data_IF_768842232860
#
_entry.id   IF_768842232860
#
_cell.length_a   1.000
_cell.length_b   1.000
_cell.length_c   1.000
_cell.angle_alpha   90.00
_cell.angle_beta   90.00
_cell.angle_gamma   90.00
#
_symmetry.space_group_name_H-M   'P 1'
#
loop_
_entity.id
_entity.type
_entity.pdbx_description
1 polymer ?
#
# COMPACT_ATOMS: atom_id res chain seq x y z
N UNK A 1 -34.65 -50.40 -36.51
CA UNK A 1 -36.10 -49.97 -36.64
C UNK A 1 -37.31 -50.28 -35.05
N UNK A 2 -37.76 -49.12 -35.10
CA UNK A 2 -38.90 -48.93 -33.76
C UNK A 2 -39.37 -50.45 -33.43
N UNK A 3 -40.04 -50.25 -31.89
CA UNK A 3 -40.42 -48.98 -31.09
C UNK A 3 -40.60 -49.38 -29.74
N UNK A 4 -40.59 -48.40 -29.02
CA UNK A 4 -41.50 -48.86 -27.28
C UNK A 4 -42.48 -49.42 -26.87
N UNK A 5 -42.79 -49.29 -25.64
CA UNK A 5 -43.76 -49.41 -25.07
C UNK A 5 -43.97 -50.75 -23.91
N UNK A 6 -44.30 -50.81 -22.69
CA UNK A 6 -44.74 -49.33 -21.55
C UNK A 6 -44.91 -49.93 -20.19
N UNK A 7 -44.91 -48.83 -19.64
CA UNK A 7 -44.95 -48.51 -17.43
C UNK A 7 -46.51 -49.77 -17.63
N UNK A 8 -46.49 -50.03 -16.09
CA UNK A 8 -47.57 -49.90 -15.20
C UNK A 8 -47.45 -51.75 -14.20
N UNK A 9 -47.60 -50.93 -12.57
CA UNK A 9 -48.57 -50.34 -11.68
C UNK A 9 -48.13 -50.56 -10.42
N UNK A 10 -47.74 -50.52 -9.45
CA UNK A 10 -48.83 -49.98 -8.74
C UNK A 10 -49.18 -51.13 -7.75
N UNK A 11 -49.47 -51.11 -5.91
CA UNK A 11 -49.65 -50.26 -4.97
C UNK A 11 -50.15 -51.12 -3.52
N UNK A 12 -49.67 -50.47 -2.42
CA UNK A 12 -49.95 -51.02 -1.34
C UNK A 12 -50.15 -52.41 -0.48
N UNK A 13 -50.49 -52.54 0.98
CA UNK A 13 -50.23 -51.82 2.41
C UNK A 13 -50.34 -52.65 3.24
N UNK A 14 -49.24 -52.51 4.37
CA UNK A 14 -49.54 -51.79 5.81
C UNK A 14 -50.19 -52.69 6.76
N UNK A 15 -48.98 -53.30 7.36
CA UNK A 15 -49.45 -53.47 8.81
C UNK A 15 -50.24 -54.07 9.71
N UNK A 16 -49.52 -55.17 10.53
CA UNK A 16 -50.15 -54.38 12.02
C UNK A 16 -49.71 -55.43 12.98
N UNK A 17 -48.65 -54.95 14.20
CA UNK A 17 -48.59 -55.19 15.64
C UNK A 17 -48.73 -56.83 16.23
N UNK A 18 -48.30 -57.14 17.45
CA UNK A 18 -47.90 -56.14 18.84
C UNK A 18 -47.97 -57.30 19.97
N UNK A 19 -47.15 -57.12 20.55
CA UNK A 19 -47.27 -58.05 22.43
C UNK A 19 -46.51 -57.08 22.88
N UNK A 20 -47.16 -55.92 23.72
CA UNK A 20 -46.87 -55.37 24.95
C UNK A 20 -46.56 -55.89 26.56
N UNK A 21 -45.87 -55.88 27.37
CA UNK A 21 -45.92 -54.74 28.24
C UNK A 21 -45.07 -55.61 29.42
N UNK A 22 -44.64 -55.06 30.93
CA UNK A 22 -44.66 -53.96 31.47
C UNK A 22 -43.69 -53.52 32.67
N UNK A 23 -42.89 -52.56 32.31
CA UNK A 23 -42.32 -51.34 33.34
C UNK A 23 -41.40 -51.29 34.45
N UNK A 24 -40.14 -51.37 34.77
CA UNK A 24 -40.05 -50.28 35.85
C UNK A 24 -39.39 -49.15 35.60
N UNK A 25 -39.82 -47.96 36.09
CA UNK A 25 -38.40 -46.99 36.10
C UNK A 25 -37.23 -46.74 36.89
N UNK A 26 -36.61 -46.38 36.00
CA UNK A 26 -35.50 -45.34 36.93
C UNK A 26 -35.60 -43.61 36.06
N UNK A 27 -35.40 -42.58 37.29
CA UNK A 27 -35.43 -41.73 36.62
C UNK A 27 -33.76 -41.44 36.70
N UNK A 28 -33.25 -41.00 36.00
CA UNK A 28 -31.91 -40.78 35.70
C UNK A 28 -31.37 -39.34 35.34
N UNK A 29 -31.51 -38.12 35.63
CA UNK A 29 -31.74 -36.27 34.95
C UNK A 29 -29.77 -36.19 35.12
N UNK A 30 -29.57 -36.33 33.96
CA UNK A 30 -28.47 -35.44 33.49
C UNK A 30 -28.78 -35.43 31.88
N UNK A 31 -29.36 -34.58 31.29
CA UNK A 31 -29.69 -33.91 30.14
C UNK A 31 -28.70 -32.62 31.09
N UNK A 32 -27.62 -31.99 29.60
CA UNK A 32 -26.81 -30.54 29.72
C UNK A 32 -25.84 -30.65 30.40
N UNK A 33 -24.80 -29.99 29.79
CA UNK A 33 -23.56 -29.72 30.24
C UNK A 33 -22.19 -31.44 29.79
N UNK A 34 -21.32 -31.34 28.83
CA UNK A 34 -20.37 -29.91 28.66
C UNK A 34 -20.07 -30.51 27.17
N UNK A 35 -21.07 -29.61 25.93
CA UNK A 35 -20.34 -30.06 24.74
C UNK A 35 -19.76 -28.39 24.58
N UNK A 36 -18.50 -28.46 25.28
CA UNK A 36 -18.07 -26.51 25.58
C UNK A 36 -16.23 -26.92 26.18
N UNK A 37 -15.55 -27.88 25.60
CA UNK A 37 -14.46 -27.71 25.52
C UNK A 37 -13.62 -27.58 24.28
N UNK A 38 -14.32 -27.51 22.99
CA UNK A 38 -13.20 -27.24 22.00
C UNK A 38 -13.87 -25.68 21.04
N UNK A 39 -14.18 -24.84 21.57
CA UNK A 39 -14.66 -23.82 21.23
C UNK A 39 -13.97 -22.53 21.77
N UNK A 40 -12.91 -22.68 22.64
CA UNK A 40 -12.13 -21.49 22.75
C UNK A 40 -11.34 -21.41 22.01
N UNK A 41 -11.12 -21.72 20.87
CA UNK A 41 -10.23 -21.12 19.78
C UNK A 41 -11.04 -20.59 18.39
N UNK A 42 -12.24 -19.52 18.70
CA UNK A 42 -12.29 -19.21 17.61
C UNK A 42 -13.11 -17.77 18.03
N UNK A 43 -12.48 -16.78 18.83
CA UNK A 43 -12.77 -15.99 18.82
C UNK A 43 -11.79 -14.57 19.14
N UNK A 44 -11.04 -14.41 17.72
CA UNK A 44 -10.65 -13.45 17.54
C UNK A 44 -11.44 -12.41 16.90
N UNK A 45 -11.64 -11.63 17.05
CA UNK A 45 -12.61 -10.69 16.44
C UNK A 45 -12.18 -10.11 14.69
N UNK A 46 -12.84 -10.15 14.16
CA UNK A 46 -12.73 -10.01 12.58
C UNK A 46 -11.92 -8.13 12.87
N UNK A 47 -11.03 -7.92 13.33
CA UNK A 47 -10.43 -6.99 13.38
C UNK A 47 -10.26 -6.41 11.61
N UNK A 48 -11.21 -5.63 11.52
CA UNK A 48 -11.02 -4.92 10.10
C UNK A 48 -9.52 -4.87 9.53
N UNK A 49 -9.36 -5.49 9.00
CA UNK A 49 -7.52 -5.09 8.57
C UNK A 49 -7.03 -3.75 8.12
N UNK A 50 -6.04 -3.44 9.12
CA UNK A 50 -6.18 -1.92 9.39
C UNK A 50 -5.26 -0.99 8.09
N UNK A 51 -4.86 -2.21 7.58
CA UNK A 51 -3.74 -1.80 5.99
C UNK A 51 -5.08 -1.41 4.82
N UNK A 52 -6.12 -2.61 4.93
CA UNK A 52 -7.07 -1.91 4.58
C UNK A 52 -8.08 -0.56 4.59
N UNK A 53 -8.28 -0.29 5.85
CA UNK A 53 -9.04 0.48 6.71
C UNK A 53 -8.24 1.63 5.74
N UNK A 54 -7.05 1.76 6.61
CA UNK A 54 -6.49 3.16 6.15
C UNK A 54 -6.01 3.21 5.23
N UNK A 55 -6.63 2.33 3.77
CA UNK A 55 -5.62 2.60 2.72
C UNK A 55 -6.41 3.55 1.36
N UNK A 56 -5.08 4.67 0.84
CA UNK A 56 -5.40 5.66 0.05
C UNK A 56 -4.87 5.19 -1.45
N UNK A 57 -5.83 5.42 -2.08
CA UNK A 57 -5.29 5.43 -3.35
C UNK A 57 -4.66 6.72 -3.74
N UNK A 58 -3.51 5.95 -5.07
CA UNK A 58 -2.29 7.49 -5.11
C UNK A 58 -2.83 7.53 -6.58
N UNK A 59 -3.14 7.15 -7.14
CA UNK A 59 -3.63 7.64 -9.04
C UNK A 59 -5.22 7.22 -9.16
N UNK A 60 -5.51 8.26 -10.11
CA UNK A 60 -6.30 8.07 -10.77
C UNK A 60 -7.38 6.96 -11.60
N UNK A 61 -6.04 6.45 -12.42
CA UNK A 61 -6.02 5.39 -13.18
C UNK A 61 -6.27 3.56 -12.79
N UNK A 62 -6.74 3.65 -11.83
CA UNK A 62 -6.67 2.36 -11.13
C UNK A 62 -5.65 1.48 -11.31
N UNK A 63 -4.41 2.22 -11.47
CA UNK A 63 -3.29 0.94 -11.73
C UNK A 63 -3.76 -0.69 -10.62
N UNK A 64 -2.94 -1.40 -11.19
CA UNK A 64 -2.70 -2.79 -11.15
C UNK A 64 -1.73 -3.74 -11.46
N UNK A 65 -1.43 -4.54 -11.11
CA UNK A 65 -0.10 -5.72 -11.85
C UNK A 65 -0.79 -6.08 -13.23
N UNK A 66 0.15 -6.16 -14.33
CA UNK A 66 -0.04 -7.15 -15.44
C UNK A 66 -0.78 -8.18 -15.65
N UNK A 67 -0.06 -8.80 -14.35
CA UNK A 67 -0.47 -10.44 -14.02
C UNK A 67 -1.67 -10.34 -13.27
N UNK A 68 -2.63 -11.15 -14.09
CA UNK A 68 -4.24 -11.34 -12.84
C UNK A 68 -3.98 -11.61 -11.86
N UNK A 69 -3.06 -12.26 -11.74
CA UNK A 69 -2.67 -13.11 -10.10
C UNK A 69 -1.28 -12.82 -10.02
N UNK A 70 -0.92 -11.78 -9.45
CA UNK A 70 0.63 -11.74 -9.13
C UNK A 70 0.99 -12.71 -8.16
N UNK A 71 1.99 -12.93 -8.01
CA UNK A 71 3.02 -13.33 -6.85
C UNK A 71 3.24 -11.98 -5.97
N UNK A 72 2.65 -11.30 -5.29
CA UNK A 72 2.54 -10.47 -4.47
C UNK A 72 3.71 -10.52 -3.53
N UNK A 73 5.04 -10.09 -3.42
CA UNK A 73 6.15 -10.05 -2.64
C UNK A 73 5.88 -8.63 -1.43
N UNK A 74 6.23 -9.16 -0.55
CA UNK A 74 6.28 -8.49 1.19
C UNK A 74 7.47 -8.31 1.06
N UNK A 75 8.47 -6.92 1.48
CA UNK A 75 9.65 -6.58 1.79
C UNK A 75 9.44 -5.34 3.21
N UNK A 76 10.21 -5.82 4.05
CA UNK A 76 10.03 -4.65 5.27
C UNK A 76 11.18 -3.99 5.43
N UNK A 77 11.02 -2.54 5.64
CA UNK A 77 12.55 -1.79 5.42
C UNK A 77 12.28 -0.31 6.20
N UNK A 78 13.11 0.19 6.51
CA UNK A 78 13.41 1.42 7.91
C UNK A 78 13.74 2.29 6.47
N UNK A 79 13.98 2.40 5.22
CA UNK A 79 14.80 3.54 3.95
C UNK A 79 13.53 3.99 3.24
N UNK A 80 12.62 4.65 3.48
CA UNK A 80 11.44 4.75 2.75
C UNK A 80 11.55 5.53 1.88
N UNK A 81 12.20 6.56 2.08
CA UNK A 81 12.45 7.34 0.90
C UNK A 81 13.14 6.72 -0.44
N UNK A 82 14.41 5.86 0.47
CA UNK A 82 15.21 5.16 -0.87
C UNK A 82 14.34 4.41 -1.63
N UNK A 83 13.55 3.32 -1.16
CA UNK A 83 13.40 2.67 -1.49
C UNK A 83 12.03 2.82 -2.48
N UNK A 84 11.17 3.94 -2.19
CA UNK A 84 10.07 4.69 -3.00
C UNK A 84 10.62 4.41 -4.17
N UNK A 85 12.20 5.75 -4.45
CA UNK A 85 12.78 6.10 -5.35
C UNK A 85 13.32 4.53 -6.17
N UNK A 86 13.76 3.48 -5.38
CA UNK A 86 14.37 2.41 -6.22
C UNK A 86 12.97 1.73 -6.88
N UNK A 87 11.53 1.69 -6.01
CA UNK A 87 11.04 1.17 -6.81
C UNK A 87 10.67 1.67 -8.35
N UNK A 88 10.54 3.23 -8.13
CA UNK A 88 10.26 3.53 -9.77
C UNK A 88 11.48 3.58 -10.70
N UNK A 89 12.67 3.59 -10.06
CA UNK A 89 13.90 2.98 -10.58
C UNK A 89 13.74 2.00 -11.80
N UNK A 90 13.17 1.27 -10.74
CA UNK A 90 13.29 -0.27 -11.27
C UNK A 90 11.69 -0.37 -12.37
N UNK A 91 11.05 0.75 -12.12
CA UNK A 91 9.51 0.22 -13.34
C UNK A 91 8.53 0.09 -12.42
N UNK A 92 8.21 0.18 -11.48
CA UNK A 92 7.21 0.21 -10.56
C UNK A 92 6.53 1.17 -10.55
N UNK A 93 5.05 1.23 -10.02
CA UNK A 93 4.32 2.33 -9.90
C UNK A 93 3.85 2.33 -8.66
N UNK A 94 3.29 3.61 -8.11
CA UNK A 94 2.22 3.29 -6.41
C UNK A 94 1.12 3.28 -6.97
N UNK A 95 0.35 2.40 -6.56
CA UNK A 95 -1.03 1.86 -6.66
C UNK A 95 -1.72 2.63 -5.69
N UNK A 96 -1.24 2.97 -4.43
CA UNK A 96 -1.27 3.37 -3.14
C UNK A 96 -0.21 2.91 -2.07
N UNK A 97 -1.16 3.65 -0.55
CA UNK A 97 -0.21 3.48 0.22
C UNK A 97 -1.53 3.43 1.91
N UNK A 98 -1.19 2.99 2.56
CA UNK A 98 -1.96 2.91 4.16
C UNK A 98 -1.02 3.62 5.22
N UNK A 99 -1.87 4.29 6.11
CA UNK A 99 -0.59 4.58 7.46
C UNK A 99 -1.37 4.65 8.55
N UNK A 100 -1.08 4.31 9.83
CA UNK A 100 -1.61 4.34 10.76
C UNK A 100 -0.98 4.16 12.09
N UNK A 101 -1.20 4.70 12.99
CA UNK A 101 -0.48 4.22 14.51
C UNK A 101 -0.93 2.98 15.43
N UNK A 102 -0.51 2.20 15.76
CA UNK A 102 -0.94 0.92 16.60
C UNK A 102 0.51 0.08 17.36
N UNK A 103 0.01 -0.60 18.68
CA UNK A 103 0.89 -0.98 19.27
C UNK A 103 2.14 -2.32 18.34
N UNK A 104 0.89 -2.75 17.66
CA UNK A 104 1.37 -4.15 16.84
C UNK A 104 0.34 -4.05 15.72
N UNK A 105 1.08 -4.53 14.50
CA UNK A 105 0.30 -4.99 13.31
C UNK A 105 0.82 -6.02 12.13
N UNK A 106 0.58 -6.59 12.18
CA UNK A 106 1.23 -7.95 11.91
C UNK A 106 0.99 -7.79 10.07
N UNK A 107 2.03 -7.93 9.49
CA UNK A 107 2.69 -7.73 8.15
C UNK A 107 1.89 -8.59 7.22
N UNK A 108 1.49 -9.68 7.40
CA UNK A 108 0.72 -10.08 6.82
C UNK A 108 -0.60 -9.75 5.94
N UNK A 109 -1.44 -9.02 7.07
CA UNK A 109 -2.52 -8.07 6.56
C UNK A 109 -2.21 -6.98 5.89
N UNK A 110 -1.42 -6.63 5.59
CA UNK A 110 -0.74 -5.70 4.92
C UNK A 110 -0.36 -6.61 3.44
N UNK A 111 0.35 -7.95 3.40
CA UNK A 111 0.34 -8.61 1.82
C UNK A 111 -0.98 -9.42 1.74
N UNK A 112 -1.79 -9.61 2.47
CA UNK A 112 -3.49 -9.96 2.40
C UNK A 112 -4.35 -8.63 1.35
N UNK A 113 -3.98 -7.73 1.83
CA UNK A 113 -4.47 -6.47 1.51
C UNK A 113 -4.00 -6.19 0.12
N UNK A 114 -2.58 -6.57 -0.35
CA UNK A 114 -1.88 -5.94 -1.39
C UNK A 114 -2.04 -7.05 -2.59
N UNK A 115 -2.45 -8.60 -2.10
CA UNK A 115 -3.00 -9.15 -3.24
C UNK A 115 -4.37 -8.79 -3.47
N UNK A 116 -5.37 -8.79 -2.59
CA UNK A 116 -6.27 -8.14 -3.27
C UNK A 116 -6.58 -7.45 -3.93
N UNK A 117 -5.65 -6.00 -4.18
CA UNK A 117 -5.40 -4.73 -4.99
C UNK A 117 -4.76 -5.33 -6.27
N UNK A 118 -4.38 -6.17 -6.07
CA UNK A 118 -3.19 -6.98 -7.17
C UNK A 118 -2.17 -5.51 -7.67
N UNK A 119 -1.62 -6.00 -6.52
CA UNK A 119 0.09 -5.24 -5.87
C UNK A 119 1.10 -6.24 -6.72
N UNK A 120 2.37 -5.85 -7.05
CA UNK A 120 3.27 -6.66 -6.96
C UNK A 120 4.18 -6.90 -6.03
N UNK A 121 3.98 -5.86 -5.46
CA UNK A 121 5.00 -5.46 -4.24
C UNK A 121 4.41 -4.48 -3.42
N UNK A 122 4.75 -5.05 -2.16
CA UNK A 122 4.20 -4.38 -0.80
C UNK A 122 5.71 -4.08 0.02
N UNK A 123 5.75 -2.90 -0.05
CA UNK A 123 6.92 -2.32 1.16
C UNK A 123 6.15 -1.72 2.43
N UNK A 124 6.66 -2.25 3.51
CA UNK A 124 6.05 -2.03 5.23
C UNK A 124 7.57 -1.47 5.71
N UNK A 125 6.80 0.01 6.44
CA UNK A 125 7.66 0.20 7.56
C UNK A 125 6.98 0.49 8.72
N UNK A 126 7.31 0.31 9.85
CA UNK A 126 7.70 0.42 11.11
C UNK A 126 8.63 1.72 11.78
N UNK A 127 7.72 2.59 12.09
CA UNK A 127 9.06 3.88 13.35
C UNK A 127 8.43 3.57 14.24
N UNK A 128 8.66 4.16 15.46
CA UNK A 128 8.97 4.54 16.65
C UNK A 128 7.90 5.73 16.80
N UNK A 129 6.71 5.61 17.00
CA UNK A 129 6.40 6.81 16.84
C UNK A 129 6.09 7.57 18.73
N UNK A 130 5.53 6.95 19.61
CA UNK A 130 6.09 7.41 21.23
C UNK A 130 6.04 6.19 21.83
N UNK A 131 6.67 5.98 22.77
CA UNK A 131 6.26 5.82 24.13
C UNK A 131 5.92 6.57 25.23
N UNK A 132 4.65 7.15 25.53
CA UNK A 132 4.51 7.47 26.52
C UNK A 132 5.76 7.21 27.49
N UNK A 133 6.48 7.76 28.35
CA UNK A 133 7.02 7.52 29.84
C UNK A 133 8.47 6.60 29.82
N UNK A 134 9.48 7.76 29.94
CA UNK A 134 10.16 7.30 31.29
C UNK A 134 10.18 8.75 31.90
N UNK A 135 10.61 10.07 31.47
CA UNK A 135 10.84 11.46 31.67
C UNK A 135 9.46 11.69 33.22
N UNK A 136 8.29 11.20 32.67
CA UNK A 136 7.13 11.59 33.38
C UNK A 136 6.75 10.83 34.83
N UNK A 137 7.26 9.84 34.83
CA UNK A 137 7.15 8.71 36.29
C UNK A 137 8.35 9.25 36.92
N UNK A 138 9.72 9.56 36.78
CA UNK A 138 10.94 9.76 37.61
C UNK A 138 10.15 11.68 38.02
N UNK A 139 9.84 12.06 36.99
CA UNK A 139 9.23 14.08 37.42
C UNK A 139 7.97 13.72 38.54
N UNK A 140 6.91 12.51 38.40
CA UNK A 140 5.63 12.01 38.98
C UNK A 140 6.17 11.93 40.52
N UNK A 141 7.00 11.13 40.55
CA UNK A 141 7.82 10.16 41.95
C UNK A 141 8.46 11.47 42.83
N UNK A 142 9.27 12.56 41.70
CA UNK A 142 9.73 13.41 42.78
C UNK A 142 9.09 14.56 42.69
N UNK A 143 8.22 15.13 41.99
CA UNK A 143 7.17 15.79 42.60
C UNK A 143 6.09 15.18 43.94
N UNK A 144 5.90 14.39 43.81
CA UNK A 144 4.76 13.70 44.61
C UNK A 144 6.29 13.71 45.55
N UNK A 145 7.21 13.08 46.18
CA UNK A 145 8.50 12.96 47.44
C UNK A 145 8.74 14.34 47.78
N UNK A 146 8.35 15.98 46.80
CA UNK A 146 8.36 17.02 47.13
C UNK A 146 7.43 17.38 47.65
N UNK A 147 5.98 17.21 48.04
CA UNK A 147 4.82 17.61 48.02
C UNK A 147 4.05 16.89 49.17
N UNK A 148 4.51 15.55 49.50
CA UNK A 148 4.08 14.66 50.47
C UNK A 148 3.14 14.04 50.11
N UNK A 149 2.34 14.18 48.53
CA UNK A 149 1.63 13.70 48.09
C UNK A 149 1.31 12.36 48.00
N UNK A 150 0.49 11.38 47.77
CA UNK A 150 0.45 9.94 47.67
C UNK A 150 0.10 9.71 45.94
N UNK A 151 0.84 9.16 45.20
CA UNK A 151 0.86 8.48 43.79
C UNK A 151 -0.49 7.28 43.71
N UNK A 152 -1.37 7.86 42.44
CA UNK A 152 -2.36 6.92 42.33
C UNK A 152 -1.69 5.32 41.16
N UNK A 153 -1.78 4.87 41.39
CA UNK A 153 -1.19 3.14 41.11
C UNK A 153 -1.36 3.03 39.49
N UNK A 154 -2.70 4.64 39.12
CA UNK A 154 -2.84 4.23 37.49
C UNK A 154 -2.27 5.23 36.84
N UNK A 155 -1.30 6.04 37.98
CA UNK A 155 -0.33 6.88 37.45
C UNK A 155 0.67 6.39 36.93
N UNK A 156 1.33 5.12 37.15
CA UNK A 156 1.87 4.33 37.25
C UNK A 156 2.27 3.15 36.09
N UNK A 157 1.40 3.61 35.46
CA UNK A 157 1.02 2.12 34.28
C UNK A 157 1.73 2.60 32.98
N UNK A 158 2.41 2.18 32.64
CA UNK A 158 2.97 2.09 31.48
C UNK A 158 2.27 2.28 30.28
N UNK A 159 1.61 2.88 29.36
CA UNK A 159 0.87 2.68 28.00
C UNK A 159 1.30 1.81 27.23
N UNK A 160 0.73 1.28 26.51
CA UNK A 160 1.80 0.24 25.32
C UNK A 160 2.50 1.35 24.38
N UNK A 161 3.88 0.86 24.47
CA UNK A 161 4.33 1.49 23.08
C UNK A 161 3.44 1.78 21.95
N UNK A 162 3.82 3.20 21.11
CA UNK A 162 2.74 2.92 19.71
C UNK A 162 3.92 2.70 19.05
N UNK A 163 3.38 2.44 18.02
CA UNK A 163 4.32 2.43 16.55
C UNK A 163 3.66 2.61 15.37
N UNK A 164 4.22 4.04 14.94
CA UNK A 164 3.44 4.28 13.36
C UNK A 164 4.36 3.50 12.08
N UNK A 165 2.55 2.88 11.54
CA UNK A 165 3.41 1.60 10.42
C UNK A 165 2.33 2.79 9.10
N UNK A 166 3.80 2.15 8.16
CA UNK A 166 3.50 2.87 6.53
C UNK A 166 3.30 1.66 5.87
N UNK A 167 2.39 1.41 4.87
CA UNK A 167 3.17 0.31 3.92
C UNK A 167 2.26 1.09 2.07
N UNK A 168 3.27 0.73 1.43
CA UNK A 168 3.43 1.00 0.06
C UNK A 168 2.73 0.21 -0.43
N UNK A 169 1.99 -0.01 -2.03
CA UNK A 169 1.83 -0.70 -2.48
C UNK A 169 1.76 -0.71 -4.45
N UNK A 170 2.54 -1.35 -4.92
CA UNK A 170 2.84 -1.42 -6.03
C UNK A 170 3.05 -2.01 -6.92
N UNK A 171 2.72 -1.65 -8.88
CA UNK A 171 2.37 -2.70 -9.69
C UNK A 171 3.58 -2.13 -10.42
N UNK A 172 4.28 -3.32 -11.19
CA UNK A 172 4.99 -3.12 -12.48
C UNK A 172 4.24 -3.01 -13.32
N UNK A 173 5.36 -2.10 -14.00
CA UNK A 173 4.81 -1.53 -15.52
C UNK A 173 5.38 -1.95 -16.57
N UNK A 174 4.90 -2.04 -18.26
CA UNK A 174 5.60 -2.41 -18.87
C UNK A 174 6.39 -1.23 -19.20
N UNK A 175 7.37 -1.64 -19.70
CA UNK A 175 8.51 -0.60 -20.50
C UNK A 175 8.34 0.76 -21.06
N UNK A 176 8.19 1.69 -20.22
CA UNK A 176 7.94 2.78 -20.90
C UNK A 176 8.84 3.63 -22.33
N UNK A 177 7.95 4.12 -23.43
CA UNK A 177 9.04 5.00 -24.54
C UNK A 177 10.19 5.81 -23.90
N UNK A 178 10.43 6.51 -22.96
CA UNK A 178 10.89 7.12 -22.70
C UNK A 178 11.76 6.72 -21.33
N UNK A 179 11.12 6.71 -20.25
CA UNK A 179 11.24 6.23 -18.90
C UNK A 179 12.22 7.04 -17.56
N UNK A 180 11.36 8.03 -17.61
CA UNK A 180 11.71 9.09 -16.41
C UNK A 180 10.18 9.32 -15.39
N UNK A 181 10.13 9.55 -14.60
CA UNK A 181 9.42 10.27 -13.51
C UNK A 181 10.27 11.46 -13.02
N UNK A 182 8.82 12.63 -13.22
CA UNK A 182 9.43 14.01 -13.28
C UNK A 182 8.47 14.86 -12.18
N UNK A 183 8.82 16.17 -11.54
CA UNK A 183 8.07 17.28 -10.56
C UNK A 183 8.20 18.08 -11.27
N UNK A 184 7.42 19.24 -11.02
CA UNK A 184 7.45 20.36 -11.20
C UNK A 184 7.76 21.15 -10.20
N UNK A 185 9.25 22.07 -9.86
CA UNK A 185 9.49 22.36 -8.87
C UNK A 185 9.00 24.31 -8.84
N UNK A 186 8.76 24.27 -7.68
CA UNK A 186 7.64 25.33 -7.04
C UNK A 186 9.02 25.85 -5.99
N UNK A 187 9.16 27.16 -6.30
CA UNK A 187 10.01 28.36 -5.11
C UNK A 187 8.62 28.84 -4.05
N UNK A 188 8.96 29.09 -3.02
CA UNK A 188 8.21 29.97 -1.78
C UNK A 188 9.29 30.99 -1.62
N UNK A 189 8.86 32.24 -1.96
CA UNK A 189 10.14 33.45 -1.84
C UNK A 189 9.34 34.33 -0.75
N UNK A 190 8.96 33.83 0.18
CA UNK A 190 8.72 34.40 1.50
C UNK A 190 10.00 34.48 2.43
N UNK A 191 11.17 35.09 2.11
CA UNK A 191 12.13 35.85 2.54
C UNK A 191 11.64 37.69 2.61
N UNK A 192 10.34 37.60 2.67
CA UNK A 192 9.82 39.21 2.98
C UNK A 192 8.85 39.22 4.12
N UNK A 193 9.04 39.76 5.16
CA UNK A 193 7.62 39.91 6.10
C UNK A 193 6.23 40.70 5.90
N UNK A 194 6.22 40.46 4.68
CA UNK A 194 4.43 40.90 4.30
C UNK A 194 3.32 39.69 4.57
N UNK A 195 2.58 39.65 5.98
CA UNK A 195 1.27 38.81 5.69
C UNK A 195 0.48 38.84 4.42
N UNK A 196 0.50 37.92 4.19
CA UNK A 196 -1.13 37.53 3.28
C UNK A 196 -0.69 37.25 1.59
N UNK A 197 0.26 37.21 0.84
CA UNK A 197 0.53 36.54 -0.30
C UNK A 197 1.20 35.65 -0.31
N UNK A 198 1.27 33.86 -0.77
CA UNK A 198 2.36 33.19 -1.03
C UNK A 198 2.54 33.68 -2.89
N UNK A 199 3.60 33.69 -2.84
CA UNK A 199 3.94 34.12 -4.23
C UNK A 199 4.85 32.66 -4.51
N UNK A 200 4.26 31.59 -5.44
CA UNK A 200 5.08 30.45 -5.90
C UNK A 200 5.36 30.61 -6.56
N UNK A 201 6.55 30.86 -7.14
CA UNK A 201 7.10 30.80 -8.75
C UNK A 201 7.23 29.75 -8.85
N UNK A 202 6.80 29.09 -10.08
CA UNK A 202 7.44 27.68 -10.85
C UNK A 202 8.25 27.66 -11.69
N UNK A 203 9.52 26.50 -11.24
CA UNK A 203 10.53 26.78 -11.68
C UNK A 203 10.84 26.25 -13.17
N UNK A 204 11.72 27.16 -14.23
CA UNK A 204 11.70 26.50 -15.40
C UNK A 204 11.68 24.59 -15.69
N UNK A 205 11.24 24.15 -16.39
CA UNK A 205 11.65 22.38 -16.96
C UNK A 205 10.33 21.76 -15.76
N UNK A 206 11.12 20.57 -16.12
CA UNK A 206 10.46 19.15 -15.27
C UNK A 206 11.82 18.30 -14.32
N UNK A 207 11.80 18.64 -13.32
CA UNK A 207 12.96 17.79 -12.63
C UNK A 207 12.67 16.25 -12.39
N UNK A 208 13.76 15.36 -12.90
CA UNK A 208 13.40 13.67 -12.60
C UNK A 208 13.77 13.83 -11.33
N UNK A 209 13.22 12.78 -11.01
CA UNK A 209 13.71 11.78 -9.88
C UNK A 209 13.89 10.97 -9.72
N UNK A 210 13.05 9.84 -10.96
CA UNK A 210 13.94 8.46 -11.25
C UNK A 210 13.88 8.64 -12.55
N UNK A 211 14.75 7.64 -12.71
CA UNK A 211 14.98 7.68 -14.20
C UNK A 211 14.97 5.62 -14.00
N UNK A 212 14.03 5.30 -15.12
CA UNK A 212 13.69 3.83 -14.74
C UNK A 212 15.07 2.78 -15.64
N UNK A 213 15.34 2.09 -14.94
CA UNK A 213 16.83 0.88 -15.75
C UNK A 213 16.54 0.48 -16.87
N UNK A 214 17.34 0.45 -17.53
CA UNK A 214 16.93 0.24 -19.02
C UNK A 214 16.72 0.78 -20.16
N UNK A 215 15.94 1.75 -19.84
CA UNK A 215 14.90 2.37 -20.56
C UNK A 215 15.58 3.68 -21.34
N UNK A 216 14.88 4.31 -22.16
CA UNK A 216 15.59 4.74 -23.33
C UNK A 216 16.46 5.86 -22.99
N UNK A 217 16.06 6.99 -21.73
CA UNK A 217 16.48 8.00 -20.70
C UNK A 217 17.74 7.29 -20.39
N UNK A 218 17.71 6.08 -19.84
CA UNK A 218 19.35 5.87 -18.77
C UNK A 218 20.13 5.32 -19.90
N UNK A 219 19.70 4.93 -21.12
CA UNK A 219 20.86 4.62 -22.53
C UNK A 219 21.55 5.49 -22.54
N UNK A 220 20.73 6.88 -22.50
CA UNK A 220 21.23 8.40 -23.01
C UNK A 220 21.60 9.03 -21.71
N UNK A 221 22.24 8.38 -20.74
CA UNK A 221 22.61 9.49 -19.72
C UNK A 221 21.87 10.41 -19.19
N UNK A 222 20.61 9.87 -18.96
CA UNK A 222 20.14 11.17 -17.98
C UNK A 222 19.64 10.24 -16.99
N UNK A 223 19.86 11.16 -16.38
CA UNK A 223 19.96 10.88 -14.65
C UNK A 223 19.23 11.37 -13.58
N UNK A 224 18.60 10.59 -12.60
CA UNK A 224 18.15 11.95 -11.58
C UNK A 224 19.11 13.13 -10.96
N UNK A 225 18.11 13.95 -10.82
CA UNK A 225 18.23 15.66 -10.48
C UNK A 225 18.72 15.64 -11.48
N UNK A 226 18.33 15.81 -13.25
CA UNK A 226 18.46 16.72 -13.98
C UNK A 226 16.99 17.15 -14.14
N UNK A 227 17.40 18.47 -14.91
CA UNK A 227 16.12 19.17 -15.24
C UNK A 227 16.13 19.54 -16.88
N UNK A 228 14.55 18.17 -17.03
CA UNK A 228 14.41 18.49 -18.56
C UNK A 228 14.05 19.79 -18.80
N UNK A 229 14.29 20.64 -20.10
CA UNK A 229 13.87 21.99 -20.41
C UNK A 229 12.93 21.93 -21.95
N UNK A 230 13.67 20.70 -23.28
CA UNK A 230 13.16 20.53 -24.21
C UNK A 230 13.42 19.23 -24.73
N UNK A 231 12.34 18.96 -25.45
CA UNK A 231 12.52 17.63 -26.41
C UNK A 231 12.16 17.88 -27.93
N UNK A 232 13.34 17.88 -28.87
CA UNK A 232 13.10 18.22 -29.95
C UNK A 232 12.43 19.45 -30.29
N UNK A 233 11.28 19.85 -30.61
CA UNK A 233 10.40 21.32 -30.50
C UNK A 233 10.01 21.42 -29.49
N UNK A 234 9.49 20.59 -28.63
CA UNK A 234 8.48 20.94 -27.71
C UNK A 234 9.09 21.11 -26.28
N UNK A 235 8.70 22.44 -26.00
CA UNK A 235 9.20 23.05 -24.48
C UNK A 235 8.75 22.16 -23.71
N UNK A 236 9.38 21.86 -22.57
CA UNK A 236 8.93 21.00 -21.35
C UNK A 236 8.41 21.91 -19.92
N UNK A 237 7.33 22.64 -20.39
CA UNK A 237 6.72 23.46 -18.86
C UNK A 237 6.15 22.87 -17.81
N UNK A 238 5.37 21.69 -18.26
CA UNK A 238 4.57 20.70 -17.42
C UNK A 238 4.10 19.42 -17.78
N UNK A 239 3.67 18.19 -16.50
CA UNK A 239 4.02 16.87 -17.33
C UNK A 239 3.28 16.81 -18.47
N UNK A 240 2.32 17.12 -19.19
CA UNK A 240 1.68 16.55 -19.91
C UNK A 240 2.54 16.90 -21.70
N UNK A 241 3.44 18.46 -21.35
CA UNK A 241 4.03 18.77 -22.08
C UNK A 241 4.95 17.27 -22.32
N UNK A 242 5.55 17.11 -21.69
CA UNK A 242 6.61 15.36 -21.68
C UNK A 242 5.83 14.39 -23.01
N UNK A 243 4.43 14.35 -21.56
CA UNK A 243 3.78 13.18 -22.13
C UNK A 243 3.61 13.58 -23.79
N UNK A 244 3.06 14.74 -24.37
CA UNK A 244 2.94 14.50 -25.62
C UNK A 244 4.11 15.00 -26.48
N UNK A 245 4.99 15.12 -25.84
CA UNK A 245 6.58 15.04 -26.94
C UNK A 245 7.08 13.32 -26.97
N UNK A 246 6.92 12.46 -25.85
CA UNK A 246 7.71 11.51 -26.06
C UNK A 246 6.30 10.35 -27.18
N UNK A 247 4.77 11.02 -27.11
CA UNK A 247 4.20 10.57 -28.08
C UNK A 247 4.76 11.22 -29.58
N UNK A 248 4.91 12.13 -29.77
CA UNK A 248 4.79 12.46 -31.15
C UNK A 248 6.37 12.07 -31.57
N UNK A 249 7.25 11.93 -30.07
CA UNK A 249 8.75 11.15 -30.78
C UNK A 249 9.01 9.81 -30.69
N UNK A 250 7.78 9.13 -30.28
CA UNK A 250 8.14 7.56 -30.19
C UNK A 250 8.64 7.05 -31.33
N UNK A 251 9.39 5.57 -31.11
CA UNK A 251 10.35 4.79 -32.31
C UNK A 251 11.55 6.05 -33.26
N UNK A 252 11.35 7.34 -32.24
CA UNK A 252 12.15 8.29 -33.56
C UNK A 252 13.57 8.47 -32.59
N UNK A 253 14.86 9.28 -33.46
CA UNK A 253 15.80 9.63 -32.42
C UNK A 253 15.38 11.12 -32.16
N UNK A 254 15.77 11.85 -31.02
CA UNK A 254 15.21 13.14 -30.77
C UNK A 254 16.41 13.74 -30.04
N UNK A 255 16.73 14.46 -29.83
CA UNK A 255 17.64 15.63 -28.95
C UNK A 255 16.83 16.15 -27.90
N UNK A 256 17.51 15.90 -26.92
CA UNK A 256 16.75 16.38 -25.45
C UNK A 256 17.67 17.50 -24.64
N UNK A 257 17.07 18.74 -24.43
CA UNK A 257 17.85 19.77 -23.92
C UNK A 257 17.61 19.67 -22.32
N UNK A 258 18.90 19.36 -21.47
CA UNK A 258 18.39 19.53 -20.19
C UNK A 258 19.21 20.08 -19.40
N UNK A 259 19.08 21.02 -18.24
CA UNK A 259 20.30 21.14 -17.25
C UNK A 259 20.61 19.98 -16.08
N UNK A 260 22.12 19.93 -15.65
CA UNK A 260 22.89 19.17 -14.94
C UNK A 260 23.15 20.21 -13.92
N UNK A 261 22.65 19.90 -12.49
CA UNK A 261 23.39 20.98 -12.01
C UNK A 261 24.18 21.88 -12.27
N UNK A 262 23.07 22.58 -12.75
CA UNK A 262 22.87 23.96 -13.25
C UNK A 262 23.59 24.17 -14.12
N UNK A 263 24.24 23.29 -15.55
CA UNK A 263 24.43 23.31 -16.47
C UNK A 263 24.21 23.01 -18.03
N UNK A 264 23.79 23.56 -18.54
CA UNK A 264 22.77 23.37 -19.75
C UNK A 264 23.78 22.04 -20.79
N UNK A 265 22.71 21.31 -20.72
CA UNK A 265 23.26 19.89 -21.63
C UNK A 265 22.42 19.19 -22.59
N UNK A 266 22.80 18.88 -24.08
CA UNK A 266 22.10 18.14 -24.66
C UNK A 266 22.43 16.75 -25.04
N UNK A 267 21.22 15.76 -25.13
CA UNK A 267 21.90 14.37 -25.07
C UNK A 267 20.30 13.81 -26.73
N UNK A 268 21.39 12.93 -27.14
CA UNK A 268 20.31 12.77 -28.22
C UNK A 268 19.91 11.32 -27.53
N UNK A 269 18.48 10.71 -27.47
CA UNK A 269 17.81 9.91 -26.88
C UNK A 269 16.77 9.32 -27.70
N UNK A 270 17.17 7.84 -28.63
CA UNK A 270 16.47 7.20 -28.82
C UNK A 270 14.82 6.25 -28.28
N UNK A 271 13.94 7.03 -28.40
CA UNK A 271 12.73 6.29 -27.95
C UNK A 271 12.44 5.53 -28.52
N UNK A 272 11.63 4.70 -27.80
CA UNK A 272 11.29 2.83 -28.00
C UNK A 272 10.13 3.27 -28.77
N UNK A 273 9.69 2.37 -29.42
CA UNK A 273 7.97 2.64 -29.75
C UNK A 273 7.23 1.42 -28.99
N UNK A 274 5.87 2.02 -28.38
CA UNK A 274 5.54 1.01 -27.98
C UNK A 274 4.59 0.09 -28.93
N UNK A 275 4.24 -1.44 -29.02
CA UNK A 275 3.79 -2.22 -29.88
C UNK A 275 2.44 -2.43 -29.00
#
# INVERSE_FOLDING_TARGET
MRARSAHSSQILAIDYTSSTTKKLAFLSITALSFIFAFTALQAQADEANPFAKNYKEQNTYKLKSLNPNPDTKLLLSNHKEDDNIKMLEEGYDMIGSSGFTAVEAAPDLALQHGKSIKADTVLIYKKYDSAKITGSKLQLVKEAAKKGTEIDPSDLIEEPTQHAFYASYWAKLPMPTFGVHVIKLRLNTNDSPVEGTEQIEELPGLNIIAVIKDSAAAKANIVRGDTLLKMGDVSLTKADDLFAAVKKYAGKTVTVELERKGVPTQVTVALSSRK
#
